data_IF_285776580720
#
_entry.id   IF_285776580720
#
_cell.length_a   1.000
_cell.length_b   1.000
_cell.length_c   1.000
_cell.angle_alpha   90.00
_cell.angle_beta   90.00
_cell.angle_gamma   90.00
#
_symmetry.space_group_name_H-M   'P 1'
#
loop_
_entity.id
_entity.type
_entity.pdbx_description
1 polymer ?
#
# COMPACT_ATOMS: atom_id res chain seq x y z
N UNK A 1 0.99 15.36 68.06
CA UNK A 1 -0.06 14.44 68.93
C UNK A 1 -0.99 15.29 69.39
N UNK A 2 -2.08 14.60 69.26
CA UNK A 2 -2.40 13.57 69.86
C UNK A 2 -2.81 12.42 68.10
N UNK A 3 -2.70 11.58 67.68
CA UNK A 3 -2.28 9.86 68.46
C UNK A 3 -3.91 9.81 68.70
N UNK A 4 -4.07 8.74 68.04
CA UNK A 4 -4.53 7.00 68.50
C UNK A 4 -4.43 5.90 67.80
N UNK A 5 -3.64 4.87 67.57
CA UNK A 5 -3.81 3.73 67.20
C UNK A 5 -4.94 3.01 68.64
N UNK A 6 -5.56 2.14 68.09
CA UNK A 6 -5.73 0.33 68.44
C UNK A 6 -6.78 -0.02 67.84
N UNK A 7 -5.80 -1.10 67.02
CA UNK A 7 -5.68 -2.60 67.18
C UNK A 7 -6.81 -3.10 68.34
N UNK A 8 -6.79 -4.85 68.10
CA UNK A 8 -7.34 -5.91 68.78
C UNK A 8 -8.53 -6.37 68.17
N UNK A 9 -8.10 -7.88 68.06
CA UNK A 9 -8.62 -9.23 68.06
C UNK A 9 -9.95 -9.35 67.90
N UNK A 10 -10.63 -10.28 67.98
CA UNK A 10 -10.57 -11.49 66.85
C UNK A 10 -11.80 -12.61 66.81
N UNK A 11 -12.04 -13.33 66.39
CA UNK A 11 -11.44 -14.93 66.06
C UNK A 11 -12.24 -15.70 65.44
N UNK A 12 -11.66 -16.62 64.06
CA UNK A 12 -12.42 -17.96 64.05
C UNK A 12 -13.31 -17.74 62.70
N UNK A 13 -13.28 -18.73 62.10
CA UNK A 13 -12.54 -19.73 61.40
C UNK A 13 -13.14 -20.46 59.84
N UNK A 14 -11.82 -21.26 59.19
CA UNK A 14 -12.04 -21.55 58.16
C UNK A 14 -13.02 -21.41 57.10
N UNK A 15 -12.48 -21.85 55.42
CA UNK A 15 -11.47 -22.87 55.33
C UNK A 15 -10.75 -22.71 53.46
N UNK A 16 -9.69 -22.76 52.85
CA UNK A 16 -9.33 -23.25 51.40
C UNK A 16 -9.80 -22.17 50.67
N UNK A 17 -9.01 -22.15 49.56
CA UNK A 17 -7.73 -22.75 48.83
C UNK A 17 -7.52 -21.34 48.27
N UNK A 18 -5.85 -21.37 47.90
CA UNK A 18 -4.66 -22.03 47.52
C UNK A 18 -5.05 -22.22 45.45
N UNK A 19 -3.92 -21.91 44.78
CA UNK A 19 -2.34 -21.62 45.09
C UNK A 19 -1.38 -20.08 44.71
N UNK A 20 -0.52 -19.90 45.44
CA UNK A 20 0.20 -19.14 44.56
C UNK A 20 1.83 -19.75 44.07
N UNK A 21 2.78 -18.66 43.46
CA UNK A 21 3.59 -19.43 42.73
C UNK A 21 4.95 -19.18 43.74
N UNK A 22 6.33 -20.33 42.60
CA UNK A 22 7.83 -20.27 42.51
C UNK A 22 8.16 -20.76 44.20
N UNK A 23 9.25 -21.83 43.60
CA UNK A 23 10.89 -21.36 44.35
C UNK A 23 11.59 -23.12 44.58
N UNK A 24 12.51 -22.82 44.03
CA UNK A 24 13.95 -23.83 44.45
C UNK A 24 13.83 -25.22 43.98
N UNK A 25 14.04 -26.41 43.28
CA UNK A 25 15.93 -26.34 43.26
C UNK A 25 16.50 -27.34 44.39
N UNK A 26 16.88 -28.59 44.22
CA UNK A 26 18.24 -28.96 44.81
C UNK A 26 18.13 -30.58 44.14
N UNK A 27 19.65 -31.38 44.44
CA UNK A 27 19.91 -32.90 44.15
C UNK A 27 19.31 -33.77 43.22
N UNK A 28 20.11 -33.58 42.51
CA UNK A 28 20.76 -35.36 42.53
C UNK A 28 19.98 -36.91 42.15
N UNK A 29 20.20 -37.83 41.52
CA UNK A 29 21.73 -38.59 40.72
C UNK A 29 21.47 -39.42 39.40
N UNK A 30 22.16 -39.57 38.73
CA UNK A 30 22.03 -40.62 37.80
C UNK A 30 21.83 -41.26 36.42
N UNK A 31 21.89 -40.45 35.27
CA UNK A 31 21.55 -40.44 34.30
C UNK A 31 23.34 -40.74 33.12
N UNK A 32 23.26 -42.11 32.94
CA UNK A 32 24.30 -42.49 31.79
C UNK A 32 23.88 -43.80 31.40
N UNK A 33 22.93 -43.52 29.63
CA UNK A 33 23.22 -44.10 28.50
C UNK A 33 22.85 -43.12 26.90
N UNK A 34 23.34 -43.29 25.84
CA UNK A 34 22.62 -43.13 24.78
C UNK A 34 21.90 -42.05 24.26
N UNK A 35 22.85 -41.12 23.34
CA UNK A 35 21.90 -39.90 22.77
C UNK A 35 21.01 -40.76 21.73
N UNK A 36 20.12 -40.58 21.03
CA UNK A 36 19.07 -40.48 20.11
C UNK A 36 18.36 -38.98 19.57
N UNK A 37 18.70 -38.33 18.74
CA UNK A 37 18.26 -37.07 18.15
C UNK A 37 16.33 -37.36 17.42
N UNK A 38 15.42 -36.47 18.47
CA UNK A 38 14.54 -36.74 18.09
C UNK A 38 14.02 -35.46 17.09
N UNK A 39 14.01 -36.19 15.95
CA UNK A 39 14.54 -34.87 14.72
C UNK A 39 12.63 -34.58 14.50
N UNK A 40 12.42 -32.75 14.34
CA UNK A 40 11.71 -32.07 14.56
C UNK A 40 10.10 -32.35 13.63
N UNK A 41 10.40 -33.27 12.34
CA UNK A 41 9.48 -34.05 11.72
C UNK A 41 8.37 -34.91 11.85
N UNK A 42 8.69 -35.54 13.13
CA UNK A 42 8.74 -37.22 14.00
C UNK A 42 7.10 -36.13 14.71
N UNK A 43 7.42 -34.90 15.63
CA UNK A 43 6.86 -34.70 16.99
C UNK A 43 5.81 -34.17 16.03
N UNK A 44 5.46 -33.48 14.68
CA UNK A 44 4.56 -33.16 13.80
C UNK A 44 3.61 -34.44 13.64
N UNK A 45 4.09 -35.06 13.13
CA UNK A 45 3.18 -36.34 12.62
C UNK A 45 2.24 -37.02 13.75
N UNK A 46 3.14 -37.33 14.61
CA UNK A 46 2.37 -38.33 16.09
C UNK A 46 1.37 -37.39 16.84
N UNK A 47 1.63 -36.25 16.88
CA UNK A 47 0.86 -34.78 17.37
C UNK A 47 -0.90 -34.91 17.11
N UNK A 48 -1.02 -34.94 15.71
CA UNK A 48 -2.28 -34.72 14.91
C UNK A 48 -2.88 -35.65 14.83
N UNK A 49 -3.14 -36.93 15.37
CA UNK A 49 -3.61 -38.00 15.13
C UNK A 49 -5.52 -38.58 16.45
N UNK A 50 -5.14 -37.64 17.47
CA UNK A 50 -5.80 -37.55 18.52
C UNK A 50 -7.34 -36.72 18.42
N UNK A 51 -7.76 -35.93 17.81
CA UNK A 51 -9.44 -35.65 17.66
C UNK A 51 -9.61 -35.93 16.50
N UNK A 52 -9.53 -36.77 15.61
CA UNK A 52 -10.93 -37.27 14.79
C UNK A 52 -11.71 -38.72 15.33
N UNK A 53 -12.53 -38.96 15.73
CA UNK A 53 -12.72 -40.04 16.32
C UNK A 53 -13.39 -40.86 15.05
N UNK A 54 -12.58 -42.02 14.17
CA UNK A 54 -13.21 -42.79 13.37
C UNK A 54 -12.84 -43.90 13.86
N UNK A 55 -13.77 -44.93 14.52
CA UNK A 55 -13.60 -46.84 14.26
C UNK A 55 -13.79 -47.13 13.05
N UNK A 56 -12.95 -48.06 12.79
CA UNK A 56 -13.33 -48.55 11.39
C UNK A 56 -14.32 -49.31 11.28
N UNK A 57 -14.55 -48.93 9.76
CA UNK A 57 -15.84 -50.43 9.15
C UNK A 57 -15.64 -50.18 7.83
N UNK A 58 -15.07 -51.67 7.53
CA UNK A 58 -14.96 -52.21 6.17
C UNK A 58 -16.12 -52.93 5.79
N UNK A 59 -16.63 -52.17 4.20
CA UNK A 59 -17.56 -53.06 3.78
C UNK A 59 -16.97 -52.36 2.33
N UNK A 60 -17.58 -53.05 0.78
CA UNK A 60 -17.39 -52.47 -0.06
C UNK A 60 -18.04 -52.45 -1.21
N UNK A 61 -18.51 -51.70 -1.91
CA UNK A 61 -19.00 -50.99 -3.10
C UNK A 61 -19.01 -50.28 -3.80
N UNK A 62 -19.34 -50.03 -5.50
CA UNK A 62 -19.11 -49.40 -6.68
C UNK A 62 -19.47 -48.27 -6.58
N UNK A 63 -19.28 -47.51 -7.98
CA UNK A 63 -20.44 -46.47 -8.74
C UNK A 63 -19.71 -45.11 -8.14
N UNK A 64 -19.79 -44.20 -9.18
CA UNK A 64 -20.56 -42.97 -9.55
C UNK A 64 -19.09 -41.46 -9.05
N UNK A 65 -18.76 -41.17 -10.00
CA UNK A 65 -18.45 -39.47 -9.79
C UNK A 65 -19.02 -38.86 -9.58
N UNK A 66 -19.40 -38.05 -8.20
CA UNK A 66 -19.87 -36.32 -8.19
C UNK A 66 -19.25 -35.91 -6.61
N UNK A 67 -18.32 -35.28 -6.64
CA UNK A 67 -17.85 -34.15 -5.21
C UNK A 67 -17.80 -32.91 -5.25
N UNK A 68 -18.42 -32.03 -5.53
CA UNK A 68 -18.38 -30.53 -5.14
C UNK A 68 -18.74 -30.00 -3.35
N UNK A 69 -17.56 -29.54 -3.16
CA UNK A 69 -17.64 -29.92 -1.22
C UNK A 69 -18.98 -28.41 -1.13
N UNK A 70 -20.11 -28.44 -0.84
CA UNK A 70 -20.77 -27.34 -0.28
C UNK A 70 -20.18 -26.93 0.84
N UNK A 71 -19.45 -25.96 1.07
CA UNK A 71 -19.21 -24.96 2.30
C UNK A 71 -20.43 -23.98 2.78
N UNK A 72 -20.35 -24.58 4.36
CA UNK A 72 -21.68 -24.12 4.56
C UNK A 72 -21.83 -22.59 4.83
N UNK A 73 -22.68 -21.67 4.55
CA UNK A 73 -22.57 -20.58 4.56
C UNK A 73 -23.51 -19.93 5.96
N UNK A 74 -23.47 -19.66 7.09
CA UNK A 74 -24.40 -18.27 8.01
C UNK A 74 -23.23 -17.43 8.93
N UNK A 75 -23.50 -15.89 8.57
CA UNK A 75 -23.26 -14.94 9.64
C UNK A 75 -21.74 -14.86 9.55
N UNK A 76 -20.98 -13.79 9.18
CA UNK A 76 -20.27 -12.47 9.79
C UNK A 76 -20.48 -11.56 8.85
N UNK A 77 -20.74 -10.01 9.14
CA UNK A 77 -21.12 -8.70 8.67
C UNK A 77 -20.03 -8.40 7.82
N UNK A 78 -19.93 -8.27 6.64
CA UNK A 78 -18.99 -7.62 5.64
C UNK A 78 -19.64 -6.95 5.31
N UNK A 79 -19.51 -5.42 5.01
CA UNK A 79 -20.63 -4.29 4.22
C UNK A 79 -19.69 -4.27 2.92
N UNK A 80 -19.78 -4.80 1.73
CA UNK A 80 -18.89 -4.32 0.14
C UNK A 80 -18.48 -5.66 -0.68
N UNK A 81 -18.88 -7.34 -0.16
CA UNK A 81 -18.50 -8.20 -0.41
C UNK A 81 -19.07 -8.28 -1.82
N UNK A 82 -20.32 -7.92 -2.24
CA UNK A 82 -21.42 -8.16 -2.43
C UNK A 82 -21.12 -7.72 -4.01
N UNK A 83 -20.15 -7.74 -4.54
CA UNK A 83 -19.75 -7.33 -5.69
C UNK A 83 -19.01 -8.37 -6.36
N UNK A 84 -19.62 -9.59 -6.75
CA UNK A 84 -18.40 -10.92 -7.06
C UNK A 84 -17.73 -10.72 -8.49
N UNK A 85 -18.01 -9.97 -9.07
CA UNK A 85 -17.63 -9.78 -10.57
C UNK A 85 -16.42 -8.86 -11.09
N UNK A 86 -16.05 -8.18 -9.96
CA UNK A 86 -14.76 -7.29 -10.05
C UNK A 86 -13.57 -7.61 -9.19
N UNK A 87 -12.61 -9.19 -9.32
CA UNK A 87 -11.99 -9.51 -8.91
C UNK A 87 -10.63 -9.18 -9.06
N UNK A 88 -10.28 -8.51 -10.51
CA UNK A 88 -8.72 -8.29 -11.21
C UNK A 88 -9.09 -6.11 -11.66
N UNK A 89 -8.09 -5.90 -12.02
CA UNK A 89 -7.98 -4.67 -12.70
C UNK A 89 -8.24 -5.00 -14.04
N UNK A 90 -9.06 -4.31 -15.04
CA UNK A 90 -9.24 -4.19 -16.29
C UNK A 90 -7.44 -3.71 -17.03
N UNK A 91 -7.26 -4.80 -17.87
CA UNK A 91 -6.37 -4.64 -18.78
C UNK A 91 -5.88 -3.08 -19.34
N UNK A 92 -6.86 -2.22 -19.27
CA UNK A 92 -6.86 -0.71 -19.99
C UNK A 92 -6.36 0.14 -18.57
N UNK A 93 -6.38 0.14 -17.50
CA UNK A 93 -6.46 0.17 -16.36
C UNK A 93 -8.10 0.36 -15.49
N UNK A 94 -8.62 0.66 -16.16
CA UNK A 94 -10.15 0.71 -15.80
C UNK A 94 -10.74 -0.07 -14.56
N UNK A 95 -11.51 0.36 -13.53
CA UNK A 95 -11.92 -0.55 -12.13
C UNK A 95 -13.41 -0.94 -13.24
N UNK A 96 -13.09 -2.62 -13.27
CA UNK A 96 -14.43 -2.85 -14.10
C UNK A 96 -15.63 -2.78 -13.41
N UNK A 97 -15.59 -2.88 -11.66
CA UNK A 97 -16.91 -2.44 -10.94
C UNK A 97 -17.28 -1.07 -10.46
N UNK A 98 -16.78 -0.30 -11.12
CA UNK A 98 -17.71 1.11 -12.06
C UNK A 98 -17.83 1.50 -13.33
N UNK A 99 -18.17 0.21 -14.10
CA UNK A 99 -18.42 -0.12 -15.05
C UNK A 99 -20.34 -0.66 -15.55
N UNK A 100 -20.77 0.22 -16.28
CA UNK A 100 -21.94 0.56 -16.34
C UNK A 100 -22.57 -0.80 -16.64
N UNK A 101 -21.84 -1.14 -17.89
CA UNK A 101 -22.58 -2.94 -18.44
C UNK A 101 -21.98 -4.26 -17.22
N UNK A 102 -21.28 -3.66 -16.52
CA UNK A 102 -21.01 -4.88 -15.04
C UNK A 102 -22.59 -4.35 -14.19
N UNK A 103 -22.43 -3.24 -14.11
CA UNK A 103 -23.32 -2.90 -12.65
C UNK A 103 -24.40 -3.07 -13.06
N UNK A 104 -25.24 -3.14 -14.26
CA UNK A 104 -26.09 -4.01 -14.83
C UNK A 104 -26.35 -5.63 -14.52
N UNK A 105 -25.20 -6.39 -14.58
CA UNK A 105 -24.90 -7.47 -14.29
C UNK A 105 -25.14 -8.07 -13.16
N UNK A 106 -24.90 -7.00 -12.33
CA UNK A 106 -25.05 -6.88 -10.95
C UNK A 106 -26.77 -7.14 -10.58
N UNK A 107 -26.93 -5.30 -10.86
CA UNK A 107 -28.56 -5.17 -10.76
C UNK A 107 -29.51 -6.09 -11.59
N UNK A 108 -29.64 -6.59 -12.33
CA UNK A 108 -30.07 -7.34 -13.04
C UNK A 108 -30.46 -8.99 -12.52
N UNK A 109 -29.44 -9.19 -11.43
CA UNK A 109 -29.73 -11.14 -11.06
C UNK A 109 -28.73 -11.66 -12.20
N UNK A 110 -28.94 -11.67 -13.19
CA UNK A 110 -28.54 -12.72 -14.12
C UNK A 110 -27.09 -11.97 -14.99
N UNK A 111 -26.05 -12.63 -14.42
CA UNK A 111 -24.83 -12.80 -14.63
C UNK A 111 -24.37 -12.58 -16.28
N UNK A 112 -23.89 -11.65 -16.84
CA UNK A 112 -24.14 -10.98 -18.11
C UNK A 112 -22.36 -10.92 -18.56
N UNK A 113 -21.34 -10.42 -17.17
CA UNK A 113 -20.30 -9.69 -17.67
C UNK A 113 -19.34 -10.15 -16.05
N UNK A 114 -18.42 -10.94 -16.13
CA UNK A 114 -17.26 -11.46 -15.10
C UNK A 114 -16.12 -10.31 -15.47
N UNK A 115 -16.25 -9.11 -16.15
CA UNK A 115 -14.86 -8.45 -15.91
C UNK A 115 -13.74 -8.96 -17.49
N UNK A 116 -13.59 -7.67 -17.75
CA UNK A 116 -12.45 -7.77 -19.19
C UNK A 116 -11.79 -8.66 -19.53
N UNK A 117 -11.37 -9.12 -18.26
CA UNK A 117 -10.08 -10.57 -18.33
C UNK A 117 -10.83 -11.75 -18.56
N UNK A 118 -11.99 -12.37 -17.99
CA UNK A 118 -12.72 -12.93 -18.38
C UNK A 118 -12.93 -13.42 -19.64
N UNK A 119 -14.03 -14.32 -19.94
CA UNK A 119 -14.29 -14.69 -21.44
C UNK A 119 -15.45 -14.17 -21.51
N UNK A 120 -16.76 -14.30 -20.66
CA UNK A 120 -17.94 -13.24 -20.66
C UNK A 120 -18.12 -11.78 -20.52
N UNK A 121 -18.48 -11.15 -21.18
CA UNK A 121 -18.26 -9.62 -21.31
C UNK A 121 -18.89 -9.08 -22.15
N UNK A 122 -19.65 -7.70 -21.93
CA UNK A 122 -20.52 -6.78 -22.71
C UNK A 122 -20.20 -5.89 -22.61
N UNK A 123 -21.07 -4.77 -23.51
CA UNK A 123 -20.83 -4.22 -24.64
C UNK A 123 -19.37 -3.73 -25.92
N UNK A 124 -18.38 -2.89 -25.61
CA UNK A 124 -17.03 -2.54 -26.44
C UNK A 124 -16.30 -3.89 -26.41
N UNK A 125 -16.55 -4.44 -24.58
CA UNK A 125 -15.32 -5.59 -24.16
C UNK A 125 -15.74 -6.95 -25.41
N UNK A 126 -16.26 -6.94 -26.09
CA UNK A 126 -16.36 -7.76 -26.85
C UNK A 126 -15.44 -7.91 -28.04
N UNK A 127 -15.15 -6.70 -28.37
CA UNK A 127 -14.45 -6.35 -29.86
C UNK A 127 -13.33 -5.32 -29.49
N UNK A 128 -12.78 -4.95 -28.11
CA UNK A 128 -12.05 -4.41 -27.61
C UNK A 128 -10.14 -5.06 -27.93
N UNK A 129 -10.01 -4.30 -29.18
CA UNK A 129 -8.48 -4.56 -29.66
C UNK A 129 -7.34 -4.61 -28.00
N UNK A 130 -7.63 -3.50 -27.23
CA UNK A 130 -6.61 -3.34 -26.54
C UNK A 130 -6.53 -4.81 -25.35
N UNK A 131 -8.13 -5.03 -25.14
CA UNK A 131 -7.95 -6.52 -24.33
C UNK A 131 -7.64 -7.92 -25.28
N UNK A 132 -7.67 -8.24 -26.35
CA UNK A 132 -7.20 -8.74 -27.00
C UNK A 132 -5.64 -9.10 -27.12
N UNK A 133 -4.75 -7.77 -27.79
CA UNK A 133 -3.56 -7.63 -27.60
C UNK A 133 -2.77 -7.95 -26.08
N UNK A 134 -3.49 -7.68 -24.73
CA UNK A 134 -3.24 -7.73 -23.78
C UNK A 134 -3.34 -8.82 -23.32
N UNK A 135 -4.37 -9.90 -23.76
CA UNK A 135 -4.77 -10.94 -23.90
C UNK A 135 -3.45 -11.85 -24.31
N UNK A 136 -3.18 -11.58 -25.38
CA UNK A 136 -1.68 -12.29 -26.93
C UNK A 136 -0.56 -11.86 -26.14
N UNK A 137 0.10 -10.63 -25.20
CA UNK A 137 0.90 -10.61 -24.46
C UNK A 137 1.00 -10.59 -23.21
N UNK A 138 -0.04 -11.56 -22.65
CA UNK A 138 -0.32 -11.79 -20.82
C UNK A 138 -0.10 -11.32 -20.31
N UNK A 139 -0.22 -9.81 -20.28
CA UNK A 139 0.27 -8.45 -19.08
C UNK A 139 -1.05 -8.49 -18.44
N UNK A 140 -0.62 -8.61 -17.18
CA UNK A 140 -1.80 -8.09 -16.62
C UNK A 140 -2.66 -7.36 -16.32
N UNK A 141 -2.04 -6.09 -16.90
CA UNK A 141 -2.72 -4.94 -17.61
C UNK A 141 -1.71 -3.75 -18.34
N UNK A 142 -1.83 -3.06 -18.76
CA UNK A 142 -1.27 -2.70 -19.79
C UNK A 142 -0.06 -1.55 -19.47
N UNK A 143 -0.61 -0.71 -18.21
CA UNK A 143 0.08 -0.81 -17.85
C UNK A 143 1.79 -1.26 -16.71
N UNK A 144 1.52 -2.83 -16.90
CA UNK A 144 2.38 -3.24 -16.88
C UNK A 144 3.47 -3.77 -17.96
N UNK A 145 3.53 -3.43 -19.39
CA UNK A 145 3.41 -4.00 -20.71
C UNK A 145 5.02 -2.90 -20.60
N UNK A 146 5.67 -3.55 -21.22
CA UNK A 146 7.01 -2.71 -21.47
C UNK A 146 7.14 -1.51 -22.54
N UNK A 147 6.07 -1.73 -23.44
CA UNK A 147 5.80 -0.72 -24.83
C UNK A 147 5.05 -0.06 -23.73
N UNK A 148 4.62 0.43 -22.72
CA UNK A 148 3.41 1.27 -22.46
C UNK A 148 4.45 2.81 -21.99
N UNK A 149 3.69 3.71 -22.67
CA UNK A 149 2.57 3.43 -23.70
C UNK A 149 2.37 3.65 -24.79
N UNK A 150 1.81 2.82 -25.47
CA UNK A 150 2.25 1.95 -26.81
C UNK A 150 1.08 2.71 -27.48
N UNK A 151 0.92 3.09 -29.21
CA UNK A 151 0.48 3.87 -29.54
C UNK A 151 -1.52 3.79 -29.90
N UNK A 152 -1.60 1.78 -29.52
CA UNK A 152 -2.52 1.51 -29.49
C UNK A 152 -3.43 2.09 -28.16
N UNK A 153 -2.91 2.41 -26.67
CA UNK A 153 -3.35 2.75 -25.63
C UNK A 153 -3.12 3.85 -25.79
N UNK A 154 -2.46 4.84 -26.52
CA UNK A 154 -2.48 6.27 -26.56
C UNK A 154 -4.05 6.66 -27.39
N UNK A 155 -4.34 6.33 -28.80
CA UNK A 155 -5.61 5.63 -29.01
C UNK A 155 -6.66 5.51 -28.32
N UNK A 156 -6.25 4.33 -27.55
CA UNK A 156 -7.66 4.38 -26.82
C UNK A 156 -8.24 5.19 -25.62
N UNK A 157 -7.10 5.52 -25.14
CA UNK A 157 -7.14 6.98 -24.27
C UNK A 157 -7.52 8.31 -24.93
N UNK A 158 -7.50 8.66 -26.32
CA UNK A 158 -7.70 9.52 -27.03
C UNK A 158 -9.11 9.35 -27.78
N UNK A 159 -10.14 9.16 -27.01
CA UNK A 159 -11.52 9.04 -27.62
C UNK A 159 -12.20 10.05 -27.92
N UNK A 160 -12.72 10.82 -28.83
CA UNK A 160 -12.70 13.19 -29.45
C UNK A 160 -13.71 13.33 -28.44
N UNK A 161 -14.72 12.32 -27.90
CA UNK A 161 -15.92 12.79 -26.95
C UNK A 161 -15.35 13.45 -25.78
N UNK A 162 -15.65 14.60 -24.78
CA UNK A 162 -15.40 14.94 -23.98
C UNK A 162 -15.47 14.28 -22.43
N UNK A 163 -16.56 13.47 -22.58
CA UNK A 163 -17.08 12.61 -21.42
C UNK A 163 -15.99 11.45 -21.45
N UNK A 164 -16.13 10.67 -22.79
CA UNK A 164 -15.12 9.40 -22.89
C UNK A 164 -13.48 9.65 -22.15
N UNK A 165 -12.76 10.75 -22.44
CA UNK A 165 -11.96 11.37 -22.52
C UNK A 165 -11.87 11.69 -21.04
N UNK A 166 -12.60 12.13 -20.23
CA UNK A 166 -12.84 12.43 -18.77
C UNK A 166 -12.98 10.31 -17.73
N UNK A 167 -13.02 9.39 -18.42
CA UNK A 167 -13.14 8.13 -18.45
C UNK A 167 -11.64 7.78 -18.37
N UNK A 168 -11.09 7.95 -19.32
CA UNK A 168 -9.75 7.20 -20.42
C UNK A 168 -8.47 8.32 -19.62
N UNK A 169 -8.93 9.53 -18.83
CA UNK A 169 -7.96 10.29 -18.09
C UNK A 169 -7.72 9.12 -16.38
N UNK A 170 -8.65 8.89 -15.82
CA UNK A 170 -8.87 7.83 -14.79
C UNK A 170 -8.04 6.34 -14.90
N UNK A 171 -8.28 6.07 -16.30
CA UNK A 171 -7.65 4.59 -17.03
C UNK A 171 -6.18 4.63 -17.00
N UNK A 172 -5.15 5.96 -17.80
CA UNK A 172 -3.97 6.18 -17.86
C UNK A 172 -3.54 6.18 -16.19
N UNK A 173 -4.17 6.98 -15.48
CA UNK A 173 -3.76 7.61 -13.97
C UNK A 173 -3.69 6.11 -13.15
N UNK A 174 -4.59 4.81 -13.20
CA UNK A 174 -4.25 4.02 -12.70
C UNK A 174 -3.40 2.81 -13.80
N UNK A 175 -2.85 3.41 -14.91
CA UNK A 175 -1.98 2.48 -15.47
C UNK A 175 -0.99 2.70 -15.00
N UNK A 176 -0.56 4.33 -14.86
CA UNK A 176 0.67 4.76 -14.61
C UNK A 176 0.63 4.25 -12.54
N UNK A 177 -0.29 4.08 -12.54
CA UNK A 177 0.31 3.88 -10.58
C UNK A 177 0.51 2.07 -10.92
N UNK A 178 0.70 1.40 -11.89
CA UNK A 178 1.16 0.44 -12.32
C UNK A 178 2.43 0.01 -12.13
N UNK A 179 2.60 1.20 -13.39
CA UNK A 179 3.97 1.43 -13.61
C UNK A 179 5.04 1.57 -12.59
N UNK A 180 4.21 1.92 -11.13
CA UNK A 180 5.46 2.06 -10.51
C UNK A 180 5.25 1.24 -9.05
N UNK A 181 3.63 0.49 -9.07
CA UNK A 181 3.18 0.21 -7.90
C UNK A 181 3.75 -1.89 -8.19
N UNK A 182 3.40 -1.98 -9.25
CA UNK A 182 3.57 -2.93 -10.20
C UNK A 182 2.23 -3.96 -9.28
N UNK A 183 2.27 -5.54 -9.62
CA UNK A 183 0.60 -5.80 -9.02
C UNK A 183 0.18 -5.40 -7.73
N UNK A 184 -0.68 -4.32 -7.19
CA UNK A 184 -1.05 -4.43 -6.18
C UNK A 184 -2.55 -4.99 -5.32
N UNK A 185 -2.61 -6.47 -5.02
CA UNK A 185 -2.52 -7.46 -4.61
C UNK A 185 -4.45 -6.28 -3.94
N UNK A 186 -3.52 -5.34 -3.11
CA UNK A 186 -5.25 -4.45 -2.38
C UNK A 186 -5.54 -3.52 -3.45
N UNK A 187 -5.54 -2.95 -4.74
CA UNK A 187 -6.11 -2.47 -5.42
C UNK A 187 -7.80 -2.85 -5.81
N UNK A 188 -7.91 -3.90 -5.46
CA UNK A 188 -9.37 -3.95 -5.95
C UNK A 188 -10.04 -3.38 -4.81
N UNK A 189 -9.99 -3.63 -3.56
CA UNK A 189 -10.40 -3.35 -2.29
C UNK A 189 -10.20 -1.65 -2.24
N UNK A 190 -9.00 -1.10 -2.61
CA UNK A 190 -8.82 0.07 -2.85
C UNK A 190 -10.13 1.10 -3.87
N UNK A 191 -10.37 0.41 -4.42
CA UNK A 191 -11.55 0.66 -5.82
C UNK A 191 -12.70 0.54 -5.43
N UNK A 192 -12.73 -0.72 -4.47
CA UNK A 192 -14.30 -0.81 -4.50
C UNK A 192 -14.45 -0.03 -3.29
N UNK A 193 -13.57 0.32 -2.44
CA UNK A 193 -14.26 1.70 -1.38
C UNK A 193 -14.25 2.81 -2.22
N UNK A 194 -12.81 3.09 -3.42
CA UNK A 194 -13.10 4.96 -3.88
C UNK A 194 -13.88 4.56 -4.47
N UNK A 195 -14.64 3.60 -5.27
CA UNK A 195 -15.64 3.58 -6.11
C UNK A 195 -17.47 3.79 -5.14
N UNK A 196 -17.22 3.51 -4.07
CA UNK A 196 -18.30 3.28 -3.18
C UNK A 196 -18.88 4.91 -2.41
N UNK A 197 -19.93 5.18 -2.45
CA UNK A 197 -21.02 6.39 -1.35
C UNK A 197 -20.11 6.33 -0.30
N UNK A 198 -19.73 7.49 0.22
CA UNK A 198 -18.72 7.48 1.75
C UNK A 198 -20.08 7.41 2.78
N UNK A 199 -21.18 7.92 2.40
CA UNK A 199 -22.75 8.14 3.34
C UNK A 199 -23.75 7.13 3.31
N UNK A 200 -23.14 5.60 2.38
CA UNK A 200 -24.56 4.55 2.51
C UNK A 200 -23.77 3.23 1.75
N UNK A 201 -22.35 3.78 1.05
CA UNK A 201 -21.65 2.06 1.20
C UNK A 201 -22.24 1.57 -0.51
N UNK A 202 -22.94 2.59 -1.34
CA UNK A 202 -23.67 2.08 -2.54
C UNK A 202 -22.55 2.38 -3.62
N UNK A 203 -21.85 1.32 -4.30
CA UNK A 203 -20.96 1.71 -5.78
C UNK A 203 -21.75 2.21 -6.36
N UNK A 204 -20.99 2.79 -7.25
CA UNK A 204 -21.44 4.39 -7.96
C UNK A 204 -20.77 3.86 -9.47
N UNK A 205 -21.20 4.52 -10.60
CA UNK A 205 -20.68 3.95 -11.86
C UNK A 205 -19.77 4.67 -12.66
N UNK A 206 -18.87 5.10 -13.44
CA UNK A 206 -18.26 6.20 -13.70
C UNK A 206 -18.90 7.84 -14.28
N UNK A 207 -20.14 7.72 -14.84
CA UNK A 207 -21.22 8.50 -15.55
C UNK A 207 -22.08 9.28 -14.11
N UNK A 208 -21.74 8.96 -12.61
CA UNK A 208 -22.27 9.29 -11.63
C UNK A 208 -21.90 10.60 -11.10
N UNK A 209 -22.52 11.56 -10.89
CA UNK A 209 -22.28 12.74 -10.71
C UNK A 209 -22.95 12.65 -9.18
N UNK A 210 -23.69 12.34 -8.83
CA UNK A 210 -23.76 11.96 -7.59
C UNK A 210 -24.44 10.57 -7.12
N UNK A 211 -24.28 10.23 -5.98
CA UNK A 211 -24.59 8.95 -5.09
C UNK A 211 -25.84 8.44 -5.53
N UNK A 212 -26.18 7.03 -6.47
CA UNK A 212 -27.20 6.77 -7.08
C UNK A 212 -28.27 6.40 -5.85
N UNK A 213 -28.07 5.83 -4.86
CA UNK A 213 -29.45 5.54 -3.75
C UNK A 213 -29.58 6.51 -2.82
N UNK A 214 -28.58 7.74 -2.57
CA UNK A 214 -29.10 8.88 -1.41
C UNK A 214 -28.48 10.09 -2.06
N UNK A 215 -28.42 10.45 -3.26
CA UNK A 215 -27.61 11.60 -4.11
C UNK A 215 -26.63 12.46 -3.10
N UNK A 216 -26.45 11.83 -2.00
CA UNK A 216 -25.24 12.46 -1.49
C UNK A 216 -23.75 13.01 -2.26
N UNK A 217 -22.79 14.11 -2.45
CA UNK A 217 -22.02 14.18 -3.11
C UNK A 217 -21.00 12.57 -3.02
N UNK A 218 -20.20 12.57 -4.19
CA UNK A 218 -19.30 11.65 -4.54
C UNK A 218 -18.09 12.70 -5.60
N UNK A 219 -17.06 11.92 -5.51
CA UNK A 219 -15.63 12.33 -6.11
C UNK A 219 -16.03 11.51 -7.86
N UNK A 220 -16.48 12.37 -8.73
CA UNK A 220 -17.05 11.68 -10.21
C UNK A 220 -15.33 11.81 -10.65
N UNK A 221 -15.68 11.30 -11.85
CA UNK A 221 -14.57 10.64 -12.48
C UNK A 221 -14.44 12.11 -13.25
N UNK A 222 -14.66 12.88 -13.75
CA UNK A 222 -14.31 14.48 -13.85
C UNK A 222 -13.85 14.74 -13.34
N UNK A 223 -13.94 14.75 -11.60
CA UNK A 223 -13.13 15.26 -10.77
C UNK A 223 -12.04 14.90 -11.06
N UNK A 224 -11.30 13.40 -10.99
CA UNK A 224 -10.02 12.97 -11.02
C UNK A 224 -9.67 13.34 -11.98
N UNK A 225 -10.54 13.26 -13.42
CA UNK A 225 -9.41 13.45 -14.71
C UNK A 225 -9.33 15.10 -14.65
N UNK A 226 -9.99 15.76 -14.03
CA UNK A 226 -9.82 17.55 -13.57
C UNK A 226 -8.36 17.34 -12.84
N UNK A 227 -8.03 16.85 -12.15
CA UNK A 227 -6.80 16.56 -10.96
C UNK A 227 -5.82 16.20 -12.28
N UNK A 228 -5.97 15.14 -12.64
CA UNK A 228 -5.12 14.42 -13.07
C UNK A 228 -4.57 14.86 -14.49
N UNK A 229 -5.16 15.97 -15.21
CA UNK A 229 -5.15 17.37 -15.93
C UNK A 229 -4.32 17.96 -15.38
N UNK A 230 -4.58 18.87 -14.75
CA UNK A 230 -4.16 20.16 -13.89
C UNK A 230 -2.28 19.49 -13.47
N UNK A 231 -2.05 18.54 -13.27
CA UNK A 231 -0.31 17.94 -13.15
C UNK A 231 0.04 18.27 -14.50
N UNK A 232 -0.28 18.32 -15.50
CA UNK A 232 0.69 19.32 -16.11
C UNK A 232 0.85 21.02 -16.27
N UNK A 233 0.32 21.52 -15.37
CA UNK A 233 0.99 23.06 -15.04
C UNK A 233 1.22 23.17 -13.55
N UNK A 234 2.31 23.85 -13.64
CA UNK A 234 2.85 24.10 -12.34
C UNK A 234 1.88 25.06 -11.49
N UNK A 235 1.97 24.98 -10.26
CA UNK A 235 1.86 25.86 -9.38
C UNK A 235 2.59 26.04 -8.25
N UNK A 236 2.90 27.26 -7.66
CA UNK A 236 4.30 26.82 -7.08
C UNK A 236 3.40 27.93 -5.44
N UNK A 237 4.43 27.11 -4.44
CA UNK A 237 4.15 27.41 -2.54
C UNK A 237 4.97 27.66 -2.18
N UNK A 238 5.40 28.52 -1.40
CA UNK A 238 6.42 29.40 -0.50
C UNK A 238 6.85 28.48 0.44
N UNK A 239 7.70 28.22 0.75
CA UNK A 239 8.06 27.06 1.85
C UNK A 239 9.40 26.87 2.45
N UNK A 240 9.60 27.23 3.76
CA UNK A 240 11.01 27.23 3.90
C UNK A 240 11.92 28.49 3.90
N UNK A 241 11.09 29.48 2.99
CA UNK A 241 11.83 30.29 1.96
C UNK A 241 12.41 30.19 0.19
N UNK A 242 12.07 28.95 0.41
CA UNK A 242 11.84 28.70 -1.46
C UNK A 242 10.49 28.34 -2.09
N UNK A 243 10.99 28.43 -3.57
CA UNK A 243 9.50 28.15 -4.40
C UNK A 243 9.68 26.55 -4.34
N UNK A 244 7.94 26.04 -4.43
CA UNK A 244 8.25 24.42 -4.51
C UNK A 244 7.35 24.27 -5.51
N UNK A 245 7.17 23.36 -6.77
CA UNK A 245 6.27 23.07 -7.63
C UNK A 245 5.75 22.22 -6.92
N UNK A 246 4.29 22.31 -6.95
CA UNK A 246 3.42 21.82 -6.81
C UNK A 246 1.92 20.58 -7.76
N UNK A 247 2.58 20.67 -8.81
CA UNK A 247 1.44 19.91 -10.13
C UNK A 247 1.46 18.52 -9.46
N UNK A 248 2.28 17.70 -9.28
CA UNK A 248 2.36 16.58 -8.98
C UNK A 248 1.33 16.13 -7.78
N UNK A 249 0.87 17.29 -7.00
CA UNK A 249 0.11 16.88 -5.75
C UNK A 249 -0.97 17.34 -5.71
N UNK A 250 -1.99 16.90 -5.30
CA UNK A 250 -3.61 16.70 -4.76
C UNK A 250 -3.79 17.75 -4.31
N UNK A 251 -3.45 18.00 -3.09
CA UNK A 251 -3.46 19.57 -2.40
C UNK A 251 -2.41 19.69 -1.68
N UNK A 252 -1.65 20.50 -1.44
CA UNK A 252 -0.97 21.59 -0.65
C UNK A 252 -1.53 22.44 0.50
N UNK A 253 -0.72 22.68 1.88
CA UNK A 253 -1.56 23.44 2.91
C UNK A 253 0.08 23.78 3.75
N UNK A 254 0.28 25.00 4.17
CA UNK A 254 1.14 25.72 5.06
C UNK A 254 0.55 25.88 6.47
N UNK A 255 0.58 24.56 6.89
CA UNK A 255 0.06 24.92 8.86
C UNK A 255 1.04 24.68 9.62
N UNK A 256 0.42 25.21 10.70
CA UNK A 256 0.69 24.56 12.04
C UNK A 256 1.04 23.42 12.70
N UNK A 257 1.69 22.85 12.74
CA UNK A 257 1.82 21.25 13.31
C UNK A 257 3.01 21.61 14.74
N UNK A 258 2.30 21.83 16.16
CA UNK A 258 2.89 21.36 17.66
C UNK A 258 3.81 22.77 17.42
N UNK A 259 3.38 24.07 16.93
CA UNK A 259 3.58 25.38 17.09
C UNK A 259 4.96 25.25 15.78
N UNK A 260 5.19 24.37 15.23
CA UNK A 260 5.94 24.68 14.18
C UNK A 260 5.02 24.88 12.66
N UNK A 261 5.44 25.86 11.85
CA UNK A 261 4.93 26.02 10.35
C UNK A 261 5.76 24.80 9.29
N UNK A 262 4.24 23.99 8.67
CA UNK A 262 5.19 22.96 8.27
C UNK A 262 4.40 23.14 6.86
N UNK A 263 4.58 22.39 5.58
CA UNK A 263 4.07 21.82 4.47
C UNK A 263 3.67 20.40 4.71
N UNK A 264 2.26 20.79 4.71
CA UNK A 264 0.91 19.25 4.38
C UNK A 264 1.10 18.86 3.00
N UNK A 265 1.48 17.45 2.93
CA UNK A 265 0.65 17.25 1.74
C UNK A 265 -0.34 16.33 1.44
N UNK A 266 -1.22 16.50 0.53
CA UNK A 266 -2.64 15.91 1.24
C UNK A 266 -2.93 14.72 -0.24
N UNK A 267 -1.69 14.28 -0.96
CA UNK A 267 -2.24 13.37 -2.04
C UNK A 267 -1.80 12.41 -1.79
N UNK A 268 -2.48 11.41 -2.73
CA UNK A 268 -1.95 10.09 -2.91
C UNK A 268 -0.02 9.53 -2.55
N UNK A 269 0.44 8.18 -2.34
CA UNK A 269 1.66 7.72 -2.83
C UNK A 269 2.64 7.85 -3.85
N UNK A 270 2.05 8.67 -4.93
CA UNK A 270 2.73 9.33 -6.26
C UNK A 270 2.83 11.10 -5.86
N UNK A 271 2.71 11.26 -4.78
CA UNK A 271 2.73 12.74 -4.37
C UNK A 271 4.07 13.52 -4.40
N UNK A 272 4.74 13.90 -5.67
CA UNK A 272 5.83 14.70 -4.99
C UNK A 272 6.00 16.13 -5.15
N UNK A 273 6.60 16.95 -4.57
CA UNK A 273 6.34 18.31 -4.55
C UNK A 273 7.93 19.06 -5.00
N UNK A 274 8.38 19.42 -6.32
CA UNK A 274 9.65 19.42 -6.44
C UNK A 274 10.06 21.12 -5.91
N UNK A 275 11.58 21.29 -5.42
CA UNK A 275 12.25 22.41 -5.49
C UNK A 275 12.50 23.19 -6.59
N UNK A 276 11.96 24.41 -6.89
CA UNK A 276 12.04 24.87 -8.29
C UNK A 276 12.91 26.27 -7.79
N UNK A 277 13.99 26.47 -8.89
CA UNK A 277 14.87 25.25 -9.54
C UNK A 277 15.75 24.50 -8.70
N UNK A 278 15.80 23.44 -9.36
CA UNK A 278 16.94 22.21 -8.06
C UNK A 278 17.46 21.61 -9.26
N UNK A 279 18.61 20.84 -9.60
CA UNK A 279 19.50 19.88 -10.15
C UNK A 279 20.52 19.40 -9.40
N UNK A 280 20.00 18.86 -8.40
CA UNK A 280 21.35 18.18 -7.50
C UNK A 280 22.00 16.70 -8.56
N UNK A 281 23.57 16.57 -7.85
CA UNK A 281 24.08 15.74 -8.11
C UNK A 281 24.33 14.55 -6.52
N UNK A 282 25.09 15.21 -5.83
CA UNK A 282 25.66 14.97 -5.06
C UNK A 282 25.53 15.72 -3.40
N UNK A 283 26.00 15.28 -2.37
CA UNK A 283 25.96 16.04 -1.42
C UNK A 283 24.77 15.83 0.07
N UNK A 284 24.52 16.65 0.58
CA UNK A 284 23.24 16.13 1.47
C UNK A 284 22.00 17.20 1.35
N UNK A 285 21.06 15.91 1.42
CA UNK A 285 19.33 16.81 2.01
C UNK A 285 18.81 15.97 3.04
N UNK A 286 18.52 17.67 3.52
CA UNK A 286 17.90 17.00 5.12
C UNK A 286 16.09 17.90 5.47
N UNK A 287 15.30 17.23 5.93
CA UNK A 287 14.32 18.10 6.56
C UNK A 287 13.74 17.88 7.65
N UNK A 288 13.39 18.42 8.84
CA UNK A 288 12.22 18.27 9.72
C UNK A 288 10.85 17.31 9.16
N UNK A 289 10.66 15.95 9.36
CA UNK A 289 9.52 15.23 8.21
C UNK A 289 8.46 14.51 9.30
N UNK A 290 7.12 14.61 9.27
CA UNK A 290 6.30 13.73 10.34
C UNK A 290 5.02 13.51 9.11
N UNK A 291 4.66 11.78 9.42
CA UNK A 291 4.37 10.98 8.53
C UNK A 291 2.73 10.19 8.98
N UNK A 292 1.91 10.18 8.55
CA UNK A 292 0.62 9.32 8.73
C UNK A 292 0.93 8.28 8.02
N UNK A 293 0.59 7.94 7.01
CA UNK A 293 0.75 6.71 5.73
C UNK A 293 1.99 6.83 5.59
N UNK A 294 2.48 7.55 4.02
CA UNK A 294 3.82 7.33 3.28
C UNK A 294 4.31 8.70 3.34
N UNK A 295 5.81 8.60 3.01
CA UNK A 295 6.39 10.12 3.14
C UNK A 295 7.74 9.94 3.35
N UNK A 296 8.67 10.87 2.41
CA UNK A 296 9.74 10.97 2.13
C UNK A 296 10.60 11.93 1.48
N UNK A 297 11.85 12.04 0.73
CA UNK A 297 12.33 12.65 -0.10
C UNK A 297 12.67 12.24 -1.44
N UNK A 298 12.25 12.78 -2.10
CA UNK A 298 12.84 12.58 -3.73
C UNK A 298 14.00 13.44 -3.91
N UNK A 299 14.63 12.85 -5.04
CA UNK A 299 16.02 13.60 -5.43
C UNK A 299 16.80 12.43 -6.89
N UNK A 300 17.02 13.28 -7.65
CA UNK A 300 17.86 13.07 -8.96
C UNK A 300 16.43 12.80 -9.91
N UNK A 301 15.41 13.80 -9.55
CA UNK A 301 14.21 13.33 -10.19
C UNK A 301 14.14 13.80 -11.88
N UNK A 302 13.28 13.26 -12.71
CA UNK A 302 12.89 13.94 -13.57
C UNK A 302 11.48 15.07 -13.41
N UNK A 303 11.83 16.13 -14.56
CA UNK A 303 10.99 17.46 -14.29
C UNK A 303 9.81 17.41 -14.10
N UNK A 304 9.27 16.20 -15.09
CA UNK A 304 7.71 15.89 -15.32
C UNK A 304 7.42 14.83 -13.70
N UNK A 305 8.77 14.40 -13.29
CA UNK A 305 8.23 13.09 -11.88
C UNK A 305 8.22 11.65 -12.34
N UNK A 306 8.64 11.87 -13.87
CA UNK A 306 8.69 10.35 -14.12
C UNK A 306 9.20 9.21 -13.71
N UNK A 307 10.14 9.44 -12.97
CA UNK A 307 11.44 8.96 -12.86
C UNK A 307 12.65 9.60 -11.01
N UNK A 308 12.51 9.15 -10.14
CA UNK A 308 13.59 9.76 -9.13
C UNK A 308 13.80 9.03 -8.74
N UNK A 309 15.07 8.98 -7.52
CA UNK A 309 15.10 8.48 -6.36
C UNK A 309 14.29 8.75 -5.11
N UNK A 310 14.07 8.03 -3.98
CA UNK A 310 13.16 7.92 -3.41
C UNK A 310 13.23 7.36 -1.88
N UNK A 311 13.28 8.29 -0.95
CA UNK A 311 13.94 7.34 0.73
C UNK A 311 12.64 7.62 1.22
N UNK A 312 11.84 6.91 1.30
CA UNK A 312 10.30 6.50 2.01
C UNK A 312 10.29 6.00 3.50
N UNK A 313 9.67 6.91 4.32
CA UNK A 313 9.32 6.72 5.50
C UNK A 313 7.58 6.15 5.28
N UNK A 314 7.77 4.74 5.89
CA UNK A 314 5.88 4.20 5.79
C UNK A 314 5.31 3.30 7.35
N UNK A 315 4.32 4.02 7.26
CA UNK A 315 3.03 3.39 8.22
C UNK A 315 2.41 2.78 8.05
N UNK A 316 2.41 2.13 6.99
CA UNK A 316 0.82 1.02 6.51
C UNK A 316 0.12 0.83 7.24
N UNK A 317 -1.16 0.56 6.99
CA UNK A 317 -2.43 0.32 7.78
C UNK A 317 -2.88 -0.95 7.35
N UNK A 318 -2.03 -1.93 6.73
CA UNK A 318 -2.94 -3.39 6.32
C UNK A 318 -3.15 -4.06 7.99
N UNK A 319 -3.95 -5.08 8.08
CA UNK A 319 -4.00 -5.51 8.97
C UNK A 319 -2.79 -7.11 9.44
N UNK A 320 -1.98 -6.84 7.98
CA UNK A 320 -1.13 -8.12 7.33
C UNK A 320 0.78 -7.44 7.69
N UNK A 321 0.65 -6.56 8.27
CA UNK A 321 2.30 -5.74 8.64
C UNK A 321 2.13 -5.76 9.63
N UNK A 322 2.79 -6.96 10.11
CA UNK A 322 3.73 -6.92 11.30
C UNK A 322 5.12 -6.52 10.61
N UNK A 323 5.24 -5.42 9.54
CA UNK A 323 6.12 -5.84 9.38
C UNK A 323 7.05 -4.23 9.73
N UNK A 324 7.74 -4.04 10.65
CA UNK A 324 8.54 -3.11 11.66
C UNK A 324 9.61 -2.03 10.74
N UNK A 325 9.09 -2.37 9.02
CA UNK A 325 10.26 -1.88 8.19
C UNK A 325 10.28 -1.09 7.45
N UNK A 326 10.30 0.55 8.42
CA UNK A 326 9.57 2.08 8.22
C UNK A 326 10.25 2.50 7.39
N UNK A 327 11.92 2.55 6.82
CA UNK A 327 12.21 3.57 6.01
C UNK A 327 12.51 2.61 4.81
N UNK A 328 12.68 2.91 3.66
CA UNK A 328 12.56 2.01 2.61
C UNK A 328 13.49 3.14 1.24
N UNK A 329 14.38 2.50 0.58
CA UNK A 329 14.81 3.34 -0.52
C UNK A 329 13.88 2.74 -2.00
N UNK A 330 13.68 3.11 -2.62
CA UNK A 330 13.66 2.53 -4.41
C UNK A 330 13.45 3.24 -5.05
N UNK A 331 13.87 3.50 -6.28
CA UNK A 331 14.00 3.68 -7.76
C UNK A 331 11.73 4.28 -8.09
N UNK A 332 11.68 5.40 -8.51
CA UNK A 332 10.03 5.44 -9.08
C UNK A 332 10.09 5.59 -10.44
N UNK A 333 8.87 5.06 -11.02
CA UNK A 333 8.88 4.87 -12.30
C UNK A 333 9.21 3.64 -12.91
N UNK A 334 9.45 2.75 -12.22
CA UNK A 334 10.06 1.25 -12.83
C UNK A 334 9.29 0.08 -11.62
N UNK A 335 8.22 -0.41 -11.94
CA UNK A 335 7.66 -1.21 -10.80
C UNK A 335 8.84 -2.78 -10.61
N UNK A 336 9.49 -3.05 -11.44
CA UNK A 336 10.42 -4.05 -11.58
C UNK A 336 11.11 -4.26 -10.25
N UNK A 337 11.38 -2.56 -10.10
CA UNK A 337 12.49 -2.03 -8.38
C UNK A 337 12.03 -1.25 -7.61
N UNK A 338 10.50 -1.38 -7.87
CA UNK A 338 9.34 -0.70 -6.84
C UNK A 338 9.78 -1.43 -5.34
N UNK A 339 9.61 -0.77 -4.84
CA UNK A 339 9.79 -1.37 -2.86
C UNK A 339 9.11 -2.51 -2.77
N UNK A 340 7.86 -3.15 -3.38
CA UNK A 340 7.65 -4.49 -3.13
C UNK A 340 8.42 -5.48 -3.59
N UNK A 341 8.98 -5.58 -5.05
CA UNK A 341 9.86 -6.44 -5.79
C UNK A 341 10.88 -5.91 -4.74
N UNK A 342 11.47 -5.11 -4.90
CA UNK A 342 12.83 -5.03 -3.24
C UNK A 342 12.54 -5.62 -2.74
N UNK A 343 11.95 -5.68 -1.69
CA UNK A 343 11.39 -6.26 -0.66
C UNK A 343 11.37 -7.95 -0.71
N UNK A 344 10.84 -8.36 -1.65
CA UNK A 344 10.65 -9.43 -2.27
C UNK A 344 11.97 -10.28 -2.75
N UNK A 345 12.87 -9.73 -3.27
CA UNK A 345 14.17 -10.25 -3.77
C UNK A 345 15.19 -10.26 -3.20
N UNK A 346 15.46 -8.92 -2.53
CA UNK A 346 16.78 -8.41 -1.62
C UNK A 346 16.43 -7.82 -0.22
N UNK A 347 15.18 -8.87 0.33
CA UNK A 347 14.81 -8.33 1.97
C UNK A 347 16.06 -7.60 3.01
N UNK A 348 15.82 -6.59 3.49
CA UNK A 348 16.43 -5.96 4.37
C UNK A 348 18.09 -4.93 3.84
N UNK A 349 17.96 -5.42 2.38
CA UNK A 349 19.21 -4.87 1.57
C UNK A 349 18.36 -3.23 1.06
N UNK A 350 17.76 -2.86 1.19
CA UNK A 350 17.05 -1.16 0.80
C UNK A 350 15.61 -1.18 1.87
N UNK A 351 15.65 -1.68 3.14
CA UNK A 351 14.77 -1.25 3.89
C UNK A 351 15.53 -2.07 5.10
N UNK A 352 14.35 -0.56 5.92
CA UNK A 352 15.23 -0.84 8.18
C UNK A 352 13.90 -1.04 8.65
N UNK A 353 14.27 -1.83 9.97
CA UNK A 353 13.49 -1.43 11.37
C UNK A 353 14.10 -0.42 12.17
N UNK A 354 13.35 0.79 12.36
CA UNK A 354 13.50 1.77 13.34
C UNK A 354 12.28 2.19 14.12
N UNK A 355 12.80 2.88 15.43
CA UNK A 355 11.77 3.49 16.65
C UNK A 355 11.40 4.51 15.98
N UNK A 356 10.47 4.41 14.99
CA UNK A 356 9.31 5.40 14.81
C UNK A 356 7.83 5.48 14.93
N UNK A 357 7.02 6.45 15.19
CA UNK A 357 5.49 6.49 15.21
C UNK A 357 4.46 7.64 14.60
N UNK A 358 3.48 7.40 14.19
CA UNK A 358 2.74 7.88 13.09
C UNK A 358 2.37 9.33 13.79
N UNK A 359 2.23 10.21 12.85
CA UNK A 359 2.14 11.70 13.24
C UNK A 359 3.35 12.16 14.39
N UNK A 360 4.85 11.82 14.58
CA UNK A 360 5.59 12.25 15.42
C UNK A 360 6.98 12.93 14.26
N UNK A 361 7.17 13.64 14.47
CA UNK A 361 8.20 14.63 13.86
C UNK A 361 9.58 14.06 14.09
N UNK A 362 10.60 13.72 12.95
CA UNK A 362 12.02 12.76 12.41
C UNK A 362 12.60 13.92 11.98
N UNK A 363 13.93 14.15 12.00
CA UNK A 363 14.98 14.84 11.51
C UNK A 363 15.65 13.54 10.19
N UNK A 364 14.76 13.66 9.31
CA UNK A 364 15.62 12.88 7.99
C UNK A 364 16.78 13.62 7.10
N UNK A 365 17.88 12.63 7.12
CA UNK A 365 18.87 13.42 6.78
C UNK A 365 19.39 11.92 5.55
N UNK A 366 19.65 12.60 4.12
CA UNK A 366 20.38 11.44 2.90
C UNK A 366 21.68 12.33 2.81
N UNK A 367 22.67 11.48 2.60
CA UNK A 367 23.78 11.57 2.30
C UNK A 367 24.18 11.04 0.71
N UNK A 368 24.31 11.54 -0.19
CA UNK A 368 24.35 11.11 -1.41
C UNK A 368 25.68 11.26 -2.11
N UNK A 369 26.41 9.98 -2.60
CA UNK A 369 28.12 10.15 -2.76
C UNK A 369 28.29 9.24 -3.88
N UNK A 370 28.14 9.62 -5.29
CA UNK A 370 28.11 8.62 -6.42
C UNK A 370 26.96 8.12 -6.89
N UNK A 371 27.20 6.78 -6.57
CA UNK A 371 26.36 5.94 -6.78
C UNK A 371 25.52 5.68 -5.31
N UNK A 372 26.71 5.23 -3.89
CA UNK A 372 26.11 5.05 -2.87
C UNK A 372 24.76 6.17 -2.13
N UNK A 373 24.30 5.89 -1.22
CA UNK A 373 23.01 6.60 -0.62
C UNK A 373 23.90 5.97 0.92
N UNK A 374 23.73 7.08 1.97
CA UNK A 374 23.56 6.83 3.34
C UNK A 374 22.19 7.89 4.07
N UNK A 375 21.48 6.94 4.60
CA UNK A 375 20.15 7.99 5.65
C UNK A 375 20.38 7.83 7.21
N UNK A 376 20.18 8.72 7.25
CA UNK A 376 20.64 9.06 8.64
C UNK A 376 18.93 9.59 9.96
N UNK A 377 18.70 9.20 10.74
CA UNK A 377 17.47 9.64 11.60
C UNK A 377 17.96 10.17 12.65
N UNK A 378 17.05 11.82 12.91
CA UNK A 378 17.09 12.15 14.35
C UNK A 378 18.50 12.85 14.69
N UNK A 379 19.15 11.61 15.27
CA UNK A 379 20.64 12.35 15.79
C UNK A 379 22.01 10.80 16.00
N UNK A 380 21.33 10.37 15.05
CA UNK A 380 22.38 8.86 14.88
C UNK A 380 23.47 9.48 13.79
N UNK A 381 24.48 8.81 14.61
CA UNK A 381 25.95 9.41 13.34
C UNK A 381 25.87 8.68 12.27
N UNK A 382 25.51 7.17 12.72
CA UNK A 382 25.78 5.97 11.62
C UNK A 382 24.03 6.05 11.43
N UNK A 383 24.31 5.32 9.88
CA UNK A 383 23.47 5.50 9.37
C UNK A 383 22.85 4.52 9.17
N UNK A 384 21.30 4.71 9.35
CA UNK A 384 20.16 3.84 9.92
C UNK A 384 20.20 2.78 8.53
N UNK A 385 20.42 3.58 7.20
CA UNK A 385 20.45 2.93 6.04
C UNK A 385 21.47 3.31 5.28
N UNK A 386 22.01 1.98 4.56
CA UNK A 386 23.49 2.42 3.76
C UNK A 386 22.74 1.85 2.33
N UNK A 387 22.65 2.42 1.31
CA UNK A 387 22.62 1.57 0.03
C UNK A 387 23.98 1.88 -0.98
N UNK A 388 24.67 0.75 -0.73
CA UNK A 388 25.77 0.79 -1.61
C UNK A 388 26.00 1.26 -3.29
N UNK A 389 24.54 1.10 -3.93
CA UNK A 389 24.61 1.25 -5.13
C UNK A 389 22.77 1.36 -5.24
N UNK A 390 23.00 2.80 -5.76
CA UNK A 390 21.86 2.94 -6.00
C UNK A 390 21.11 2.59 -7.41
N UNK A 391 19.87 2.57 -7.76
CA UNK A 391 19.04 1.91 -8.99
C UNK A 391 18.62 2.92 -9.67
N UNK A 392 18.61 3.50 -9.41
CA UNK A 392 17.68 5.01 -10.23
C UNK A 392 18.86 5.54 -11.86
N UNK A 393 17.94 5.72 -12.70
CA UNK A 393 18.85 5.83 -13.86
C UNK A 393 19.68 6.88 -14.21
N UNK A 394 19.70 7.95 -13.26
CA UNK A 394 20.00 8.88 -13.04
C UNK A 394 21.33 9.64 -12.44
N UNK A 395 22.14 10.09 -13.04
CA UNK A 395 22.91 11.15 -11.75
C UNK A 395 22.80 12.41 -11.61
N UNK A 396 22.00 13.05 -12.16
CA UNK A 396 21.35 14.56 -12.04
C UNK A 396 19.78 14.57 -11.66
N UNK A 397 19.16 15.70 -11.41
CA UNK A 397 17.78 16.59 -11.05
C UNK A 397 17.38 16.91 -10.40
N UNK A 398 15.85 17.31 -10.43
CA UNK A 398 15.30 17.85 -9.35
C UNK A 398 15.39 17.18 -7.57
N UNK A 399 15.10 18.12 -6.54
CA UNK A 399 14.53 17.37 -5.22
C UNK A 399 13.30 17.34 -5.06
N UNK A 400 12.71 17.14 -4.47
CA UNK A 400 11.05 17.08 -3.71
C UNK A 400 10.73 16.52 -2.73
N UNK A 401 9.55 17.22 -2.10
CA UNK A 401 9.02 16.72 -0.69
C UNK A 401 7.87 15.41 -1.34
N UNK A 402 7.91 14.26 -0.81
CA UNK A 402 6.84 13.03 -1.22
C UNK A 402 6.30 12.50 -0.16
N UNK A 403 4.70 12.25 -0.44
CA UNK A 403 4.21 11.59 0.72
C UNK A 403 2.68 11.42 0.29
N UNK A 404 1.96 11.32 1.16
CA UNK A 404 0.81 11.09 1.47
C UNK A 404 0.38 11.01 2.68
N UNK A 405 -0.23 12.23 3.22
CA UNK A 405 -0.56 12.51 4.64
C UNK A 405 0.70 13.07 5.24
N UNK A 406 1.55 13.33 4.73
CA UNK A 406 3.26 13.97 5.46
C UNK A 406 3.12 15.46 5.34
N UNK A 407 4.07 15.61 6.44
CA UNK A 407 5.02 17.44 6.52
C UNK A 407 6.04 17.46 6.71
N UNK A 408 6.44 18.78 6.28
CA UNK A 408 7.43 18.97 6.49
C UNK A 408 7.89 20.25 6.70
N UNK A 409 8.85 20.33 7.65
CA UNK A 409 9.62 21.71 7.90
C UNK A 409 11.37 21.52 8.01
N UNK A 410 11.69 22.64 8.06
CA UNK A 410 13.23 22.97 8.38
C UNK A 410 14.22 22.07 7.16
N UNK A 411 13.79 22.39 5.72
CA UNK A 411 14.14 21.89 4.80
C UNK A 411 15.36 22.55 4.07
N UNK A 412 16.71 21.78 3.92
CA UNK A 412 17.71 22.20 3.77
C UNK A 412 18.39 21.29 2.51
N UNK A 413 19.27 21.90 1.78
CA UNK A 413 19.83 20.99 0.75
C UNK A 413 21.35 22.04 0.71
N UNK A 414 22.76 21.08 0.64
CA UNK A 414 23.41 21.22 0.69
C UNK A 414 24.58 20.46 -0.51
N UNK A 415 24.45 20.67 -1.60
CA UNK A 415 25.31 19.78 -2.95
C UNK A 415 27.03 19.90 -3.04
N UNK A 416 27.13 18.98 -3.49
CA UNK A 416 29.01 18.76 -3.34
C UNK A 416 29.20 19.69 -4.70
N UNK A 417 30.25 19.99 -4.60
CA UNK A 417 30.86 21.40 -5.35
C UNK A 417 31.53 21.00 -6.70
#
# INVERSE_FOLDING_TARGET
MPDRERDGTLFRSRAATGFASISHQLFYEGLMTSEHEMNRRRFIMESTCLTCGCAAAFVAGTHQFDLLPQASAQSRRSRGKDNPLATEPAFCGLFCGACSGLQESVRSGTVKCYGCRSNQVVGHCKTCKVRECAKSKQVHTCGLCESYPCDKIKEYHNDETEESNKKMAVARKVSEDFQYFGNDPDWVEKQIERWSCKKCGTVFEYGNVKCPKCSAPIITAAMEAAVYARRKTPVFTDFDGRSWQTNLAYATETKTLGGRKALLLQGSERTIVFLSPSNFRNGTIECDIAVRNSGGLAFRAAEDGSAAELVQLRFLNTKADKNKKLILYSPHGDWRSSWRELRSKEPGKYDVETKMAKDKWFRLKLVVAGKKLDVYLDKDTEPVLTVAEMLGKRDAGCVGLYGENARFANFTMQPES
#
